data_IF_064315321751
#
_entry.id   IF_064315321751
#
_cell.length_a   1.000
_cell.length_b   1.000
_cell.length_c   1.000
_cell.angle_alpha   90.00
_cell.angle_beta   90.00
_cell.angle_gamma   90.00
#
_symmetry.space_group_name_H-M   'P 1'
#
loop_
_entity.id
_entity.type
_entity.pdbx_description
1 polymer ?
#
# COMPACT_ATOMS: atom_id res chain seq x y z
N UNK A 1 -11.97 -43.09 -10.82
CA UNK A 1 -12.51 -42.73 -9.69
C UNK A 1 -12.38 -40.84 -9.36
N UNK A 2 -13.66 -40.72 -9.22
CA UNK A 2 -13.97 -38.90 -9.87
C UNK A 2 -13.52 -37.48 -9.03
N UNK A 3 -12.66 -37.08 -9.62
CA UNK A 3 -11.66 -35.64 -8.34
C UNK A 3 -12.72 -35.01 -8.45
N UNK A 4 -13.01 -35.16 -6.86
CA UNK A 4 -14.16 -34.54 -6.02
C UNK A 4 -13.61 -33.25 -5.40
N UNK A 5 -11.96 -32.68 -5.58
CA UNK A 5 -11.39 -31.88 -4.76
C UNK A 5 -11.14 -30.82 -5.18
N UNK A 6 -11.81 -30.33 -6.76
CA UNK A 6 -11.48 -29.24 -7.45
C UNK A 6 -12.63 -28.18 -7.19
N UNK A 7 -13.65 -28.73 -6.74
CA UNK A 7 -14.67 -27.84 -6.98
C UNK A 7 -14.70 -27.09 -5.48
N UNK A 8 -14.71 -27.91 -4.54
CA UNK A 8 -14.83 -27.23 -3.10
C UNK A 8 -14.20 -26.75 -2.69
N UNK A 9 -13.24 -26.65 -3.61
CA UNK A 9 -11.69 -24.89 -3.38
C UNK A 9 -11.88 -23.76 -3.62
N UNK A 10 -12.76 -23.60 -4.89
CA UNK A 10 -13.25 -22.80 -5.31
C UNK A 10 -14.48 -21.66 -5.13
N UNK A 11 -15.30 -22.13 -3.74
CA UNK A 11 -16.14 -21.97 -3.31
C UNK A 11 -15.61 -21.11 -2.04
N UNK A 12 -14.26 -21.59 -1.42
CA UNK A 12 -14.22 -21.13 -0.15
C UNK A 12 -13.00 -19.46 -0.84
N UNK A 13 -12.97 -19.28 -1.72
CA UNK A 13 -12.64 -18.16 -1.90
C UNK A 13 -13.63 -17.06 -2.14
N UNK A 14 -14.00 -16.45 -1.83
CA UNK A 14 -15.12 -14.79 -1.86
C UNK A 14 -15.00 -14.12 -2.53
N UNK A 15 -15.56 -14.07 -3.76
CA UNK A 15 -15.40 -12.93 -5.18
C UNK A 15 -14.57 -11.98 -4.88
N UNK A 16 -13.62 -12.26 -5.74
CA UNK A 16 -12.74 -11.40 -6.77
C UNK A 16 -12.53 -9.98 -5.43
N UNK A 17 -11.87 -10.15 -4.27
CA UNK A 17 -10.75 -9.33 -3.93
C UNK A 17 -10.41 -8.69 -4.83
N UNK A 18 -10.77 -7.11 -5.02
CA UNK A 18 -10.47 -6.55 -6.13
C UNK A 18 -8.85 -6.51 -6.44
N UNK A 19 -7.99 -6.11 -7.76
CA UNK A 19 -6.85 -6.28 -7.77
C UNK A 19 -5.79 -5.74 -6.70
N UNK A 20 -6.67 -4.39 -5.86
CA UNK A 20 -5.86 -4.17 -5.50
C UNK A 20 -5.18 -4.64 -3.69
N UNK A 21 -6.43 -5.53 -3.72
CA UNK A 21 -6.72 -6.56 -2.25
C UNK A 21 -5.51 -7.24 -2.41
N UNK A 22 -5.17 -7.85 -3.74
CA UNK A 22 -4.30 -9.22 -4.08
C UNK A 22 -2.66 -8.60 -4.22
N UNK A 23 -2.73 -7.09 -4.59
CA UNK A 23 -1.71 -6.34 -4.16
C UNK A 23 -0.63 -6.21 -2.96
N UNK A 24 -1.95 -6.02 -2.16
CA UNK A 24 -1.62 -5.95 -0.80
C UNK A 24 -1.44 -7.08 -0.24
N UNK A 25 -2.40 -8.60 0.05
CA UNK A 25 -2.15 -10.07 0.21
C UNK A 25 -0.45 -10.04 0.01
N UNK A 26 0.11 -9.98 -1.17
CA UNK A 26 1.31 -10.27 -1.87
C UNK A 26 2.14 -9.41 -1.06
N UNK A 27 2.08 -8.30 -0.88
CA UNK A 27 3.36 -7.41 -0.03
C UNK A 27 3.05 -7.15 0.84
N UNK A 28 2.00 -8.04 2.44
CA UNK A 28 1.93 -8.52 3.64
C UNK A 28 2.40 -10.06 3.40
N UNK A 29 2.18 -11.27 2.60
CA UNK A 29 2.72 -12.26 2.29
C UNK A 29 4.21 -12.29 3.05
N UNK A 30 4.31 -13.14 3.95
CA UNK A 30 5.91 -13.66 4.07
C UNK A 30 6.04 -15.26 4.12
N UNK A 31 7.14 -15.82 3.56
CA UNK A 31 7.54 -17.39 3.12
C UNK A 31 6.33 -17.80 2.57
N UNK A 32 5.51 -17.30 1.91
CA UNK A 32 5.04 -17.72 0.86
C UNK A 32 3.51 -17.87 1.55
N UNK A 33 3.14 -17.79 2.74
CA UNK A 33 1.64 -18.06 3.62
C UNK A 33 0.52 -16.98 3.39
N UNK A 34 0.01 -17.58 2.26
CA UNK A 34 -0.76 -16.59 1.21
C UNK A 34 -2.48 -16.63 2.29
N UNK A 35 -2.42 -17.68 2.88
CA UNK A 35 -3.88 -18.12 3.24
C UNK A 35 -3.94 -17.26 4.79
N UNK A 36 -2.94 -16.62 5.67
CA UNK A 36 -2.22 -16.33 6.13
C UNK A 36 -2.33 -14.57 5.84
N UNK A 37 -1.64 -14.19 5.18
CA UNK A 37 -2.27 -12.88 4.62
C UNK A 37 -3.39 -12.30 4.64
N UNK A 38 -4.32 -13.09 3.57
CA UNK A 38 -5.55 -13.13 3.80
C UNK A 38 -6.33 -12.76 4.67
N UNK A 39 -6.11 -14.18 5.39
CA UNK A 39 -7.15 -13.93 6.85
C UNK A 39 -6.23 -12.92 7.41
N UNK A 40 -5.49 -12.14 7.60
CA UNK A 40 -4.89 -10.62 8.08
C UNK A 40 -5.45 -9.39 7.67
N UNK A 41 -5.72 -9.56 5.84
CA UNK A 41 -6.06 -8.18 5.66
C UNK A 41 -7.90 -8.61 5.90
N UNK A 42 -8.28 -9.38 5.98
CA UNK A 42 -9.91 -9.94 5.70
C UNK A 42 -10.60 -9.43 7.23
N UNK A 43 -9.76 -9.75 8.52
CA UNK A 43 -9.56 -8.99 9.76
C UNK A 43 -9.09 -7.72 9.88
N UNK A 44 -8.11 -6.70 9.08
CA UNK A 44 -7.75 -5.55 9.17
C UNK A 44 -8.86 -4.59 8.70
N UNK A 45 -9.75 -5.62 7.61
CA UNK A 45 -10.79 -4.58 6.67
C UNK A 45 -11.73 -4.76 7.51
N UNK A 46 -12.18 -5.38 8.25
CA UNK A 46 -13.53 -5.79 9.20
C UNK A 46 -13.17 -4.48 10.65
N UNK A 47 -12.30 -5.20 11.41
CA UNK A 47 -12.08 -3.62 12.21
C UNK A 47 -11.77 -2.47 12.03
N UNK A 48 -11.05 -2.26 10.52
CA UNK A 48 -11.25 -0.72 10.37
C UNK A 48 -12.89 -0.35 9.58
N UNK A 49 -13.72 -1.26 9.09
CA UNK A 49 -15.22 -0.82 9.25
C UNK A 49 -15.88 -0.40 10.22
N UNK A 50 -15.41 -1.38 11.42
CA UNK A 50 -16.26 -1.24 12.61
C UNK A 50 -15.63 0.69 13.07
N UNK A 51 -14.80 0.53 13.18
CA UNK A 51 -13.85 1.83 13.50
C UNK A 51 -14.25 2.97 12.33
N UNK A 52 -14.17 2.79 11.21
CA UNK A 52 -14.27 4.37 10.72
C UNK A 52 -15.79 4.43 10.08
N UNK A 53 -16.56 3.21 10.49
CA UNK A 53 -18.48 3.40 10.22
C UNK A 53 -18.66 3.44 8.91
N UNK A 54 -17.33 2.92 7.87
CA UNK A 54 -17.87 2.63 6.51
C UNK A 54 -17.32 1.75 6.02
N UNK A 55 -17.90 1.48 4.87
CA UNK A 55 -17.37 -0.36 4.52
C UNK A 55 -15.67 -0.14 4.65
N UNK A 56 -15.40 -1.73 4.43
CA UNK A 56 -13.50 -1.59 4.67
C UNK A 56 -12.81 -1.63 3.35
N UNK A 57 -13.38 -1.66 2.21
CA UNK A 57 -13.10 -1.55 0.96
C UNK A 57 -13.06 -0.46 0.70
N UNK A 58 -13.78 0.78 0.57
CA UNK A 58 -13.68 2.55 0.83
C UNK A 58 -12.88 2.74 1.47
N UNK A 59 -12.52 2.12 3.41
CA UNK A 59 -11.70 2.91 4.13
C UNK A 59 -10.44 2.32 3.47
N UNK A 60 -10.51 1.08 2.25
CA UNK A 60 -9.04 1.34 1.77
C UNK A 60 -8.77 1.87 0.49
N UNK A 61 -9.56 1.76 0.03
CA UNK A 61 -9.40 2.90 -1.45
C UNK A 61 -9.34 4.28 -1.29
N UNK A 62 -9.81 4.79 0.01
CA UNK A 62 -9.06 6.25 0.97
C UNK A 62 -8.25 6.23 1.13
N UNK A 63 -7.75 5.31 2.16
CA UNK A 63 -6.20 5.38 2.34
C UNK A 63 -5.45 4.91 1.75
N UNK A 64 -5.79 4.23 0.43
CA UNK A 64 -4.53 3.95 -0.67
C UNK A 64 -4.44 5.68 -1.94
N UNK A 65 -5.48 6.22 -1.85
CA UNK A 65 -5.50 7.35 -2.75
C UNK A 65 -4.57 8.13 -1.90
N UNK A 66 -5.08 8.65 -0.55
CA UNK A 66 -4.32 9.27 0.25
C UNK A 66 -2.72 9.15 0.57
N UNK A 67 -2.21 8.06 0.34
CA UNK A 67 -0.92 7.54 0.23
C UNK A 67 -0.01 7.06 -0.96
N UNK A 68 -0.92 7.37 -2.01
CA UNK A 68 -0.37 7.21 -3.40
C UNK A 68 0.50 8.52 -3.92
N UNK A 69 1.70 8.53 -4.14
CA UNK A 69 2.33 9.72 -4.56
C UNK A 69 2.32 9.48 -5.70
N UNK A 70 2.48 10.91 -6.75
CA UNK A 70 2.20 11.34 -7.81
C UNK A 70 3.55 11.76 -8.37
N UNK A 71 4.80 11.73 -7.79
CA UNK A 71 5.98 12.03 -8.16
C UNK A 71 7.10 11.04 -6.90
N UNK A 72 8.28 11.15 -7.60
CA UNK A 72 9.12 10.13 -6.89
C UNK A 72 10.42 11.15 -7.35
N UNK A 73 11.36 10.68 -6.23
CA UNK A 73 12.65 11.59 -6.77
C UNK A 73 13.95 10.08 -6.84
N UNK A 74 14.47 10.42 -7.96
CA UNK A 74 15.39 9.25 -8.52
C UNK A 74 16.75 9.97 -8.21
N UNK A 75 18.04 9.46 -7.90
CA UNK A 75 19.37 9.52 -7.96
C UNK A 75 19.47 9.52 -9.29
N UNK A 76 20.41 10.74 -9.98
CA UNK A 76 20.86 11.09 -11.29
C UNK A 76 22.24 11.04 -11.41
N UNK A 77 23.35 10.33 -11.44
CA UNK A 77 24.77 10.80 -11.78
C UNK A 77 25.15 11.68 -13.28
N UNK A 78 25.60 13.17 -12.71
CA UNK A 78 25.72 14.17 -13.94
C UNK A 78 27.26 14.53 -13.27
N UNK A 79 28.20 14.60 -14.48
CA UNK A 79 29.46 15.20 -14.07
C UNK A 79 30.12 14.07 -12.71
N UNK A 80 30.07 13.78 -12.40
CA UNK A 80 30.46 12.90 -11.04
C UNK A 80 29.72 12.95 -10.18
N UNK A 81 28.83 13.98 -10.08
CA UNK A 81 27.67 14.21 -8.95
C UNK A 81 26.53 13.80 -8.66
N UNK A 82 26.38 13.53 -7.81
CA UNK A 82 24.65 12.46 -7.80
C UNK A 82 23.76 13.63 -7.22
N UNK A 83 22.52 14.05 -8.63
CA UNK A 83 21.24 14.81 -8.62
C UNK A 83 20.32 14.11 -8.01
N UNK A 84 19.22 14.54 -6.93
CA UNK A 84 18.18 13.98 -6.55
C UNK A 84 16.75 14.86 -7.84
N UNK A 85 16.74 13.64 -8.52
CA UNK A 85 16.28 14.37 -9.84
C UNK A 85 14.71 13.80 -9.96
N UNK A 86 13.32 14.90 -9.20
CA UNK A 86 11.56 14.87 -9.47
C UNK A 86 11.75 14.30 -11.04
N UNK A 87 10.71 12.86 -10.87
CA UNK A 87 10.58 12.29 -12.14
C UNK A 87 8.87 11.89 -11.43
N UNK A 88 8.09 11.53 -12.57
CA UNK A 88 6.55 11.36 -12.51
C UNK A 88 6.12 10.01 -12.79
N UNK A 89 5.80 9.32 -11.93
CA UNK A 89 5.30 8.08 -11.20
C UNK A 89 4.17 7.79 -12.34
N UNK A 90 4.49 6.49 -13.50
CA UNK A 90 3.65 5.74 -14.31
C UNK A 90 2.50 5.09 -13.25
N UNK A 91 1.40 4.98 -13.63
CA UNK A 91 0.24 4.76 -12.83
C UNK A 91 0.50 3.28 -12.10
N UNK A 92 1.17 2.32 -12.30
CA UNK A 92 0.83 0.64 -11.97
C UNK A 92 1.79 1.31 -10.82
N UNK A 93 2.83 2.04 -10.97
CA UNK A 93 4.17 1.91 -9.87
C UNK A 93 3.54 2.83 -8.52
N UNK A 94 3.11 4.00 -9.25
CA UNK A 94 1.91 4.41 -7.88
C UNK A 94 1.10 3.71 -6.99
N UNK A 95 0.25 2.46 -7.93
CA UNK A 95 -0.64 1.87 -6.47
C UNK A 95 0.47 0.86 -5.96
N UNK A 96 1.92 0.53 -6.72
CA UNK A 96 2.58 -0.28 -6.30
C UNK A 96 3.03 0.34 -5.04
N UNK A 97 4.09 1.28 -4.87
CA UNK A 97 4.12 2.56 -3.99
C UNK A 97 3.43 2.87 -2.30
N UNK A 98 1.91 3.09 -2.84
CA UNK A 98 1.10 3.23 -2.01
C UNK A 98 0.72 1.92 -0.87
N UNK A 99 0.83 1.11 -1.86
CA UNK A 99 0.59 -0.75 -1.06
C UNK A 99 1.68 -0.47 -0.30
N UNK A 100 2.85 -0.70 -0.82
CA UNK A 100 4.09 -0.84 0.09
C UNK A 100 4.26 -0.02 1.13
N UNK A 101 4.06 1.27 0.98
CA UNK A 101 4.19 2.30 2.06
C UNK A 101 3.11 2.21 3.21
N UNK A 102 1.79 1.80 3.18
CA UNK A 102 0.79 1.34 4.14
C UNK A 102 0.90 0.28 3.94
N UNK A 103 1.64 -1.34 4.03
CA UNK A 103 2.50 -2.27 4.67
C UNK A 103 3.58 -1.75 5.53
N UNK A 104 4.21 -1.16 5.14
CA UNK A 104 5.68 -1.13 5.95
C UNK A 104 5.52 0.00 7.12
N UNK A 105 4.27 0.87 6.96
CA UNK A 105 3.97 1.59 8.34
C UNK A 105 3.24 1.26 9.27
N UNK A 106 2.25 0.22 8.70
CA UNK A 106 1.87 -1.15 9.33
C UNK A 106 2.61 -1.83 9.62
N UNK A 107 3.82 -2.50 9.57
CA UNK A 107 4.58 -3.22 10.85
C UNK A 107 5.24 -2.17 11.32
N UNK A 108 5.54 -1.03 11.34
CA UNK A 108 6.39 -0.07 11.93
C UNK A 108 5.33 -0.27 13.47
N UNK A 109 3.92 0.11 13.20
CA UNK A 109 3.24 0.13 14.11
C UNK A 109 3.32 -0.19 15.44
N UNK A 110 3.18 0.08 16.51
CA UNK A 110 3.00 -0.49 18.13
C UNK A 110 1.53 -1.37 17.80
N UNK A 111 1.53 -2.32 18.60
CA UNK A 111 0.40 -3.44 18.61
C UNK A 111 0.08 -4.74 18.54
N UNK A 112 -0.55 -5.69 19.10
CA UNK A 112 -0.58 -7.11 19.27
C UNK A 112 -0.55 -7.93 18.26
N UNK A 113 -1.19 -7.48 16.91
CA UNK A 113 -1.44 -8.35 15.82
C UNK A 113 -1.32 -7.33 14.49
N UNK A 114 -1.02 -7.75 13.39
CA UNK A 114 -0.77 -7.31 12.15
C UNK A 114 -2.24 -6.64 11.54
N UNK A 115 -3.21 -7.69 11.56
CA UNK A 115 -4.56 -6.71 11.11
C UNK A 115 -4.78 -6.06 12.30
N UNK A 116 -4.50 -5.89 13.45
CA UNK A 116 -4.84 -4.34 14.32
C UNK A 116 -3.99 -3.18 13.94
N UNK A 117 -2.39 -3.57 13.82
CA UNK A 117 -1.38 -2.58 12.96
C UNK A 117 -1.97 -2.10 11.85
N UNK A 118 -2.30 -3.21 10.78
CA UNK A 118 -2.98 -2.41 9.61
C UNK A 118 -4.48 -2.02 9.49
N UNK A 119 -5.06 -2.16 10.49
CA UNK A 119 -6.55 -1.47 10.63
C UNK A 119 -6.44 -0.24 11.04
N UNK A 120 -5.25 0.00 11.84
CA UNK A 120 -5.08 1.30 12.39
C UNK A 120 -4.58 2.46 11.31
N UNK A 121 -3.43 1.76 10.87
CA UNK A 121 -3.22 2.47 9.84
C UNK A 121 -3.52 2.98 8.41
N UNK A 122 -4.95 2.11 7.72
CA UNK A 122 -5.47 2.35 7.44
C UNK A 122 -7.01 3.44 7.56
N UNK A 123 -7.07 3.09 8.47
CA UNK A 123 -8.10 4.91 9.54
C UNK A 123 -7.32 5.75 9.58
N UNK A 124 -5.88 5.85 9.83
CA UNK A 124 -5.40 6.73 10.02
C UNK A 124 -5.20 7.46 8.62
N UNK A 125 -4.48 6.58 7.55
CA UNK A 125 -3.95 6.88 6.47
C UNK A 125 -5.64 7.51 5.60
N UNK A 126 -6.71 6.93 6.02
CA UNK A 126 -8.18 7.36 4.83
C UNK A 126 -8.93 9.19 5.74
N UNK A 127 -8.04 9.19 6.71
CA UNK A 127 -7.91 10.92 7.60
C UNK A 127 -6.56 11.77 7.20
N UNK A 128 -5.78 10.96 6.52
CA UNK A 128 -4.85 11.51 6.15
C UNK A 128 -3.58 11.87 6.88
N UNK A 129 -3.32 11.75 8.07
CA UNK A 129 -2.65 11.51 9.39
C UNK A 129 -1.35 10.66 9.43
N UNK A 130 -2.15 9.38 8.40
CA UNK A 130 -0.81 8.02 8.96
C UNK A 130 0.63 8.41 8.47
N UNK A 131 1.31 7.27 8.95
CA UNK A 131 2.82 7.36 8.30
C UNK A 131 2.87 7.07 7.14
N UNK A 132 2.12 6.29 6.49
CA UNK A 132 2.36 6.40 4.75
C UNK A 132 1.92 7.52 3.70
N UNK A 133 0.76 8.67 4.81
CA UNK A 133 0.25 9.64 4.19
C UNK A 133 1.84 10.47 4.23
N UNK A 134 2.41 10.47 5.78
CA UNK A 134 3.52 11.52 5.80
C UNK A 134 4.76 11.26 5.13
N UNK A 135 4.61 9.74 4.49
CA UNK A 135 6.01 9.67 3.68
C UNK A 135 5.78 10.37 1.94
N UNK A 136 4.34 9.46 1.76
CA UNK A 136 3.88 10.96 0.66
C UNK A 136 4.64 12.09 0.38
N UNK A 137 3.98 12.61 1.61
CA UNK A 137 4.19 14.22 1.90
C UNK A 137 5.71 14.46 1.59
N UNK A 138 6.91 13.57 2.37
CA UNK A 138 7.81 13.81 2.54
C UNK A 138 9.00 13.79 1.25
N UNK A 139 8.00 13.12 0.33
CA UNK A 139 8.52 12.36 -1.14
C UNK A 139 8.65 13.78 -1.81
N UNK A 140 7.10 14.50 -1.57
CA UNK A 140 6.74 15.42 -2.37
C UNK A 140 7.10 16.77 -2.43
N UNK A 141 7.75 17.03 -0.84
CA UNK A 141 8.42 18.04 -0.14
C UNK A 141 9.70 18.15 -1.20
N UNK A 142 10.71 16.82 -1.31
CA UNK A 142 11.82 16.24 -1.93
C UNK A 142 11.51 16.84 -2.95
N UNK A 143 10.66 16.31 -3.94
CA UNK A 143 10.65 16.40 -5.21
C UNK A 143 11.04 17.98 -5.44
N UNK A 144 10.08 18.56 -4.74
CA UNK A 144 9.82 19.87 -4.94
C UNK A 144 10.64 21.27 -4.62
N UNK A 145 11.69 20.49 -3.61
CA UNK A 145 12.69 21.05 -3.39
C UNK A 145 14.07 21.31 -3.91
N UNK A 146 13.79 19.95 -5.05
CA UNK A 146 14.83 19.80 -5.78
C UNK A 146 14.25 19.84 -7.76
N UNK A 147 13.33 20.71 -7.66
CA UNK A 147 12.64 20.76 -8.95
C UNK A 147 13.49 21.60 -9.83
N UNK A 148 14.53 22.10 -9.61
CA UNK A 148 15.72 22.77 -10.54
C UNK A 148 16.23 22.21 -11.08
N UNK A 149 16.47 20.51 -10.75
CA UNK A 149 17.18 19.58 -11.57
C UNK A 149 16.25 18.41 -12.41
N UNK A 150 14.71 19.39 -12.65
CA UNK A 150 14.03 18.49 -13.33
C UNK A 150 14.46 18.32 -15.09
N UNK A 151 15.27 19.19 -15.33
CA UNK A 151 16.01 18.80 -16.23
C UNK A 151 17.03 17.84 -17.30
N UNK A 152 17.17 17.89 -15.78
CA UNK A 152 18.06 16.17 -16.01
C UNK A 152 17.07 14.83 -15.64
N UNK A 153 16.10 15.21 -16.09
CA UNK A 153 15.03 14.02 -16.73
C UNK A 153 15.53 13.59 -18.35
N UNK A 154 16.28 11.97 -18.07
CA UNK A 154 15.94 11.43 -19.59
C UNK A 154 15.66 9.90 -19.51
#
# INVERSE_FOLDING_TARGET
MPRRAQTARKEKYAPALSRTTDKIVVKLMMNGKKGLAERILRQALARAEASARRPGLEVLDAALRNATPIIEVKPRRVGGATYQVPVEIRGDRRMSLGVRWLVQAARKRTGKSMSEKLAGELVDAMNGIGAAVKRREDTHKMAEANRAFSHFKW
#
